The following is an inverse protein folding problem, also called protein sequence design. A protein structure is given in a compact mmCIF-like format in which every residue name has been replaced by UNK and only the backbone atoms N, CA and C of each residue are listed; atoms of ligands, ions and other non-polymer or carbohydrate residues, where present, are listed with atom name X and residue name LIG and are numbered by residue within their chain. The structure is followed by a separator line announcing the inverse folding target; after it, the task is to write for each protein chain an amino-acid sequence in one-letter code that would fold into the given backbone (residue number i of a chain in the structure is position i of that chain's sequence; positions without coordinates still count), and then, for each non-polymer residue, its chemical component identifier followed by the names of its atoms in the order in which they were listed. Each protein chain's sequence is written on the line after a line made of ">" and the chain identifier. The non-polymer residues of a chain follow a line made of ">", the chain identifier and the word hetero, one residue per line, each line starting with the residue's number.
data_IF_893124717881
#
_entry.id   IF_893124717881
#
_cell.length_a   1.000
_cell.length_b   1.000
_cell.length_c   1.000
_cell.angle_alpha   90.00
_cell.angle_beta   90.00
_cell.angle_gamma   90.00
#
_symmetry.space_group_name_H-M   'P 1'
#
loop_
_entity.id
_entity.type
_entity.pdbx_description
1 polymer ?
#
# COMPACT_ATOMS: atom_id res chain seq x y z
N UNK A 1 -8.16 8.78 -42.97
CA UNK A 1 -6.97 8.60 -42.77
C UNK A 1 -6.15 9.35 -41.51
N UNK A 2 -7.41 9.94 -40.41
CA UNK A 2 -6.26 10.80 -39.64
C UNK A 2 -7.22 10.22 -38.34
N UNK A 3 -7.64 9.27 -38.09
CA UNK A 3 -8.56 8.69 -36.70
C UNK A 3 -7.47 8.18 -35.65
N UNK A 4 -6.47 7.20 -36.61
CA UNK A 4 -5.47 6.92 -36.03
C UNK A 4 -4.81 7.51 -35.06
N UNK A 5 -4.30 9.00 -35.57
CA UNK A 5 -3.46 9.52 -34.73
C UNK A 5 -4.13 9.95 -33.46
N UNK A 6 -5.09 10.46 -33.46
CA UNK A 6 -6.05 11.08 -32.46
C UNK A 6 -6.42 10.12 -31.01
N UNK A 7 -6.16 8.35 -31.27
CA UNK A 7 -6.49 7.58 -30.51
C UNK A 7 -4.83 7.57 -29.72
N UNK A 8 -4.48 7.70 -30.92
CA UNK A 8 -2.61 7.68 -30.13
C UNK A 8 -2.58 8.84 -29.17
N UNK A 9 -3.02 9.68 -29.04
CA UNK A 9 -2.74 11.07 -28.59
C UNK A 9 -3.20 10.96 -26.63
N UNK A 10 -4.73 10.54 -27.12
CA UNK A 10 -5.97 10.44 -26.11
C UNK A 10 -5.15 9.12 -24.93
N UNK A 11 -4.81 8.33 -25.48
CA UNK A 11 -4.27 7.14 -25.07
C UNK A 11 -3.21 6.98 -23.47
N UNK A 12 -2.25 8.47 -23.82
CA UNK A 12 -1.19 8.77 -22.51
C UNK A 12 -2.00 9.98 -22.01
N UNK A 13 -2.34 10.50 -22.60
CA UNK A 13 -3.39 11.53 -21.45
C UNK A 13 -4.18 10.98 -19.94
N UNK A 14 -5.14 9.85 -21.01
CA UNK A 14 -5.89 9.52 -20.14
C UNK A 14 -4.95 8.63 -18.78
N UNK A 15 -3.84 7.41 -19.11
CA UNK A 15 -2.96 6.78 -18.29
C UNK A 15 -2.18 7.78 -17.72
N UNK A 16 -1.91 9.20 -18.08
CA UNK A 16 -1.19 10.18 -16.92
C UNK A 16 -2.21 10.83 -15.72
N UNK A 17 -3.46 10.12 -16.43
CA UNK A 17 -4.79 10.98 -15.53
C UNK A 17 -4.65 9.60 -14.51
N UNK A 18 -5.02 8.72 -14.99
CA UNK A 18 -5.05 7.54 -13.75
C UNK A 18 -3.85 7.27 -12.75
N UNK A 19 -2.66 7.49 -13.67
CA UNK A 19 -1.24 8.09 -12.93
C UNK A 19 -1.13 8.50 -11.66
N UNK A 20 -1.25 9.85 -12.18
CA UNK A 20 -1.35 10.75 -10.99
C UNK A 20 -2.91 10.53 -9.60
N UNK A 21 -3.63 10.15 -10.14
CA UNK A 21 -4.52 9.34 -9.39
C UNK A 21 -4.25 8.30 -8.12
N UNK A 22 -3.67 7.45 -8.70
CA UNK A 22 -2.90 6.47 -8.66
C UNK A 22 -1.87 6.51 -7.54
N UNK A 23 -0.89 7.02 -7.65
CA UNK A 23 0.53 7.65 -7.50
C UNK A 23 -0.07 8.78 -5.63
N UNK A 24 -0.85 9.42 -5.91
CA UNK A 24 -1.29 10.55 -4.77
C UNK A 24 -2.34 9.51 -3.70
N UNK A 25 -2.93 8.48 -4.52
CA UNK A 25 -4.05 7.34 -3.40
C UNK A 25 -2.57 6.71 -2.56
N UNK A 26 -1.87 6.39 -3.13
CA UNK A 26 -0.76 5.66 -2.75
C UNK A 26 -0.17 6.14 -1.53
N UNK A 27 0.54 7.62 -1.92
CA UNK A 27 1.25 8.50 -0.92
C UNK A 27 0.74 8.13 0.16
N UNK A 28 -0.44 8.99 0.00
CA UNK A 28 -2.07 9.24 0.86
C UNK A 28 -1.82 8.32 2.11
N UNK A 29 -2.33 6.85 1.51
CA UNK A 29 -2.41 5.54 2.19
C UNK A 29 -1.29 5.41 2.88
N UNK A 30 0.05 5.27 2.12
CA UNK A 30 1.07 5.49 3.06
C UNK A 30 1.05 6.28 4.52
N UNK A 31 1.10 7.18 4.15
CA UNK A 31 1.39 8.14 4.88
C UNK A 31 0.75 8.19 6.49
N UNK A 32 -0.93 7.73 5.99
CA UNK A 32 -2.04 7.53 7.32
C UNK A 32 -1.63 6.40 7.94
N UNK A 33 -0.98 4.87 7.18
CA UNK A 33 -0.25 4.30 8.45
C UNK A 33 0.55 4.32 9.05
N UNK A 34 1.72 5.21 8.14
CA UNK A 34 3.04 5.99 9.04
C UNK A 34 2.44 6.49 10.60
N UNK A 35 1.49 7.83 9.79
CA UNK A 35 1.11 8.40 11.38
C UNK A 35 -0.14 7.52 12.36
N UNK A 36 -0.79 6.41 11.87
CA UNK A 36 -1.18 5.67 12.90
C UNK A 36 -0.41 4.99 13.31
N UNK A 37 0.74 4.27 12.66
CA UNK A 37 1.56 3.19 13.58
C UNK A 37 2.41 4.13 14.71
N UNK A 38 2.70 5.38 14.25
CA UNK A 38 3.51 6.37 15.18
C UNK A 38 2.66 6.75 16.41
N UNK A 39 1.47 6.96 16.22
CA UNK A 39 0.45 7.82 17.40
C UNK A 39 0.17 6.44 18.24
N UNK A 40 -0.32 5.14 17.76
CA UNK A 40 -0.40 4.08 18.24
C UNK A 40 1.04 3.58 19.32
N UNK A 41 2.55 3.33 18.60
CA UNK A 41 3.31 3.09 19.51
C UNK A 41 3.86 4.62 20.23
N UNK A 42 3.76 5.51 20.39
CA UNK A 42 3.49 6.89 21.12
C UNK A 42 2.30 6.74 22.57
N UNK A 43 1.60 6.14 22.11
CA UNK A 43 0.46 6.36 23.25
C UNK A 43 0.07 4.96 23.91
N UNK A 44 0.62 3.59 23.27
CA UNK A 44 0.86 2.30 23.84
C UNK A 44 2.09 2.30 24.30
N UNK A 45 3.28 2.80 24.57
CA UNK A 45 4.07 2.88 25.46
C UNK A 45 4.01 3.90 26.44
N UNK A 46 3.60 5.12 26.31
CA UNK A 46 3.23 6.11 27.62
C UNK A 46 2.33 5.25 28.50
N UNK A 47 0.94 4.52 27.97
CA UNK A 47 -0.06 3.68 29.15
C UNK A 47 0.53 2.77 29.67
N UNK A 48 1.53 2.02 28.61
CA UNK A 48 2.51 0.96 29.61
C UNK A 48 3.49 1.28 30.46
N UNK A 49 3.86 2.51 30.09
CA UNK A 49 5.33 3.18 31.61
C UNK A 49 4.62 4.10 32.68
N UNK A 50 3.89 4.65 32.33
CA UNK A 50 2.92 5.69 33.36
C UNK A 50 1.97 5.64 33.52
N UNK A 51 1.38 4.34 33.20
CA UNK A 51 -0.34 4.08 33.64
C UNK A 51 -0.37 2.84 34.80
N UNK A 52 -1.41 2.90 36.00
CA UNK A 52 -1.58 1.93 37.29
C UNK A 52 -1.38 0.57 36.51
N UNK A 53 -1.29 -0.37 37.61
CA UNK A 53 -0.53 -1.31 37.58
C UNK A 53 -2.31 -2.45 36.78
N UNK A 54 -2.00 -2.71 35.70
CA UNK A 54 -3.40 -3.65 34.65
C UNK A 54 -3.03 -2.45 33.53
N UNK A 55 -2.51 -1.58 33.34
CA UNK A 55 -2.55 -0.23 32.60
C UNK A 55 -1.52 -1.30 30.89
N UNK A 56 -0.92 -1.80 31.12
CA UNK A 56 0.30 -2.34 30.13
C UNK A 56 -0.96 -3.79 29.43
N UNK A 57 -1.75 -4.41 30.18
CA UNK A 57 -2.72 -5.45 29.39
C UNK A 57 -3.95 -4.36 28.54
N UNK A 58 -4.43 -3.18 28.58
CA UNK A 58 -5.42 -2.32 28.20
C UNK A 58 -4.28 -1.76 27.07
N UNK A 59 -3.30 -1.54 27.23
CA UNK A 59 -2.29 -1.02 25.69
C UNK A 59 -2.10 -1.78 24.92
N UNK A 60 -2.11 -3.38 24.90
CA UNK A 60 -1.98 -4.34 24.87
C UNK A 60 -2.88 -4.78 23.57
N UNK A 61 -3.85 -4.65 24.24
CA UNK A 61 -5.37 -4.69 23.55
C UNK A 61 -5.92 -4.13 22.66
N UNK A 62 -5.60 -2.62 23.12
CA UNK A 62 -5.88 -1.56 22.41
C UNK A 62 -5.07 -1.39 21.06
N UNK A 63 -3.73 -2.03 21.26
CA UNK A 63 -2.77 -2.35 19.55
C UNK A 63 -3.33 -3.36 19.36
N UNK A 64 -4.04 -4.58 19.75
CA UNK A 64 -4.44 -5.36 18.86
C UNK A 64 -5.31 -5.72 18.23
N UNK A 65 -6.98 -4.23 18.67
CA UNK A 65 -7.61 -3.98 17.63
C UNK A 65 -7.56 -3.15 16.90
N UNK A 66 -6.82 -2.22 16.68
CA UNK A 66 -5.94 -1.05 15.89
C UNK A 66 -4.98 -1.76 14.86
N UNK A 67 -4.67 -2.86 14.91
CA UNK A 67 -3.70 -3.57 14.13
C UNK A 67 -4.27 -3.99 12.85
N UNK A 68 -5.85 -4.30 12.81
CA UNK A 68 -6.68 -4.74 11.77
C UNK A 68 -6.86 -3.05 10.79
N UNK A 69 -6.98 -2.71 11.17
CA UNK A 69 -7.45 -1.29 10.87
C UNK A 69 -5.77 -1.08 9.56
N UNK A 70 -4.87 -1.18 10.82
CA UNK A 70 -3.53 -0.60 9.95
C UNK A 70 -2.80 -1.40 8.80
N UNK A 71 -3.34 -2.78 9.31
CA UNK A 71 -3.01 -4.00 8.57
C UNK A 71 -3.59 -3.86 7.17
N UNK A 72 -4.70 -3.37 7.08
CA UNK A 72 -5.61 -3.27 5.97
C UNK A 72 -5.42 -2.04 5.10
N UNK A 73 -5.15 -0.62 5.42
CA UNK A 73 -4.51 0.24 4.90
C UNK A 73 -3.41 0.35 4.51
N UNK A 74 -2.28 -0.26 5.37
CA UNK A 74 -1.44 -0.83 4.59
C UNK A 74 -1.56 -1.55 3.24
N UNK A 75 -2.00 -2.89 3.55
CA UNK A 75 -2.09 -3.39 2.11
C UNK A 75 -2.88 -2.81 1.04
N UNK A 76 -3.77 -1.55 1.12
CA UNK A 76 -4.44 -0.67 0.29
C UNK A 76 -3.30 -0.45 -0.12
N UNK A 77 -2.41 0.73 0.47
CA UNK A 77 -1.00 1.90 -0.04
C UNK A 77 -0.31 1.29 -0.51
N UNK A 78 0.27 -0.41 -0.62
CA UNK A 78 1.01 -1.25 -1.28
C UNK A 78 0.42 -1.61 -1.98
N UNK A 79 -0.69 -1.83 -2.13
CA UNK A 79 -1.51 -2.43 -3.84
C UNK A 79 -1.35 -1.07 -4.64
N UNK A 80 -1.86 -0.21 -4.36
CA UNK A 80 -2.25 1.04 -5.12
C UNK A 80 -0.66 1.78 -5.52
N UNK A 81 0.60 1.35 -4.68
CA UNK A 81 1.58 1.90 -4.74
C UNK A 81 2.57 0.91 -6.27
N UNK A 82 2.19 -0.47 -6.15
CA UNK A 82 2.56 -1.16 -6.81
C UNK A 82 1.48 -1.09 -8.65
N UNK A 83 0.54 -0.30 -8.26
CA UNK A 83 -0.29 -0.11 -9.59
C UNK A 83 0.27 1.06 -10.26
N UNK A 84 0.94 1.91 -9.38
CA UNK A 84 1.16 3.33 -10.05
C UNK A 84 3.05 2.71 -10.40
N UNK A 85 2.86 2.25 -10.00
CA UNK A 85 4.58 1.74 -10.52
C UNK A 85 4.84 1.38 -12.12
N UNK A 86 3.22 0.03 -12.12
CA UNK A 86 3.23 -0.47 -13.50
C UNK A 86 2.53 0.63 -14.34
N UNK A 87 2.02 1.50 -14.45
CA UNK A 87 1.22 2.47 -14.74
C UNK A 87 3.00 3.54 -15.24
N UNK A 88 3.74 3.30 -14.14
CA UNK A 88 4.87 4.81 -14.83
C UNK A 88 5.45 3.91 -15.60
N UNK A 89 5.89 2.46 -15.63
CA UNK A 89 6.93 1.59 -16.81
C UNK A 89 6.31 2.06 -17.88
N UNK A 90 5.32 1.58 -18.11
CA UNK A 90 4.35 1.93 -19.48
C UNK A 90 4.51 3.24 -19.96
N UNK A 91 4.65 4.73 -19.40
CA UNK A 91 4.47 5.84 -19.54
C UNK A 91 5.70 6.49 -20.29
N UNK A 92 6.72 6.16 -19.71
CA UNK A 92 8.55 6.34 -19.50
C UNK A 92 9.05 5.48 -20.65
N UNK A 93 8.84 4.14 -20.15
CA UNK A 93 10.04 3.44 -20.68
C UNK A 93 10.27 2.92 -22.21
N UNK A 94 11.00 2.41 -22.70
CA UNK A 94 10.78 2.03 -24.34
C UNK A 94 10.38 0.86 -23.72
N UNK A 95 9.49 -0.23 -24.91
CA UNK A 95 8.80 -1.24 -24.64
C UNK A 95 9.67 -2.64 -24.05
N UNK A 96 11.26 -2.24 -24.29
CA UNK A 96 12.00 -4.17 -24.10
C UNK A 96 12.15 -3.69 -22.56
N UNK A 97 12.30 -2.66 -22.25
CA UNK A 97 12.88 -2.14 -21.05
C UNK A 97 11.85 -2.23 -19.98
N UNK A 98 10.15 -1.79 -20.71
CA UNK A 98 8.84 -1.72 -19.63
C UNK A 98 9.00 -3.35 -19.71
N UNK A 99 9.09 -4.16 -20.54
CA UNK A 99 8.50 -5.50 -20.39
C UNK A 99 9.38 -6.10 -18.90
N UNK A 100 10.63 -5.97 -18.94
CA UNK A 100 11.68 -6.47 -17.70
C UNK A 100 11.10 -5.79 -16.75
N UNK A 101 11.14 -4.37 -16.66
CA UNK A 101 10.23 -3.78 -15.45
C UNK A 101 9.28 -4.27 -15.05
N UNK A 102 8.18 -4.29 -15.50
CA UNK A 102 6.78 -4.97 -15.81
C UNK A 102 6.89 -6.13 -15.16
N UNK A 103 8.04 -7.17 -15.52
CA UNK A 103 8.21 -8.61 -14.98
C UNK A 103 8.80 -8.40 -13.47
N UNK A 104 9.11 -7.56 -13.00
CA UNK A 104 10.15 -7.29 -11.32
C UNK A 104 8.77 -6.81 -10.75
N UNK A 105 8.35 -6.03 -11.53
CA UNK A 105 6.82 -5.33 -10.49
C UNK A 105 5.83 -6.34 -10.54
N UNK A 106 5.41 -7.37 -11.08
CA UNK A 106 4.66 -8.14 -11.42
C UNK A 106 4.70 -9.26 -10.16
N UNK A 107 5.85 -10.08 -10.65
CA UNK A 107 6.70 -10.72 -9.52
C UNK A 107 6.86 -10.42 -7.77
N UNK A 108 7.42 -9.19 -7.42
CA UNK A 108 7.54 -8.25 -6.37
C UNK A 108 6.10 -8.14 -5.59
N UNK A 109 5.09 -7.49 -6.70
CA UNK A 109 3.58 -7.50 -6.17
C UNK A 109 2.78 -9.20 -5.55
N UNK A 110 3.33 -10.09 -6.76
CA UNK A 110 2.96 -11.66 -6.21
C UNK A 110 3.53 -12.22 -4.91
N UNK A 111 5.06 -11.79 -4.92
CA UNK A 111 5.68 -12.50 -3.69
C UNK A 111 4.83 -11.29 -2.07
N UNK A 112 4.97 -9.99 -2.30
CA UNK A 112 4.20 -9.69 -1.69
C UNK A 112 2.57 -9.92 -1.31
N UNK A 113 1.82 -10.34 -2.34
CA UNK A 113 0.37 -10.94 -1.91
C UNK A 113 0.51 -12.11 -1.21
N UNK A 114 1.16 -13.12 -1.75
CA UNK A 114 1.64 -14.21 -0.91
C UNK A 114 2.20 -13.93 0.28
N UNK A 115 2.97 -12.98 0.85
CA UNK A 115 3.16 -12.53 1.95
C UNK A 115 2.07 -11.99 3.01
N UNK A 116 1.50 -11.47 2.30
CA UNK A 116 0.05 -10.36 2.66
C UNK A 116 -0.84 -11.40 3.37
N UNK A 117 -1.14 -12.89 2.38
CA UNK A 117 -2.51 -14.04 2.97
C UNK A 117 -1.48 -14.46 3.79
N UNK A 118 -0.12 -14.54 3.78
CA UNK A 118 0.34 -15.40 4.71
C UNK A 118 0.51 -14.71 6.26
N UNK A 119 0.69 -13.64 6.32
CA UNK A 119 0.56 -12.78 7.30
C UNK A 119 -0.96 -12.77 7.81
N UNK A 120 -1.87 -12.40 6.72
CA UNK A 120 -3.02 -12.34 7.20
C UNK A 120 -3.84 -13.43 8.05
N UNK A 121 -3.62 -14.99 7.11
CA UNK A 121 -3.76 -16.04 7.60
C UNK A 121 -3.42 -16.69 8.66
N UNK A 122 -1.98 -16.09 9.32
CA UNK A 122 -1.38 -16.33 10.61
C UNK A 122 -1.97 -15.76 11.41
N UNK A 123 -2.28 -14.44 11.57
CA UNK A 123 -2.77 -13.64 12.13
C UNK A 123 -4.64 -13.54 12.04
N UNK A 124 -5.34 -14.57 11.31
CA UNK A 124 -6.68 -14.77 11.51
C UNK A 124 -7.15 -16.20 12.21
N UNK A 125 -5.88 -17.27 12.86
CA UNK A 125 -6.16 -18.11 13.19
C UNK A 125 -6.21 -17.40 14.89
N UNK A 126 -6.96 -16.75 15.62
CA UNK A 126 -6.84 -16.31 16.65
C UNK A 126 -8.83 -15.53 17.06
N UNK A 127 -9.72 -16.78 16.50
CA UNK A 127 -10.81 -16.90 17.34
C UNK A 127 -11.72 -18.72 17.81
#
# INVERSE_FOLDING_TARGET
>A
NNEWGNDLVSLPRVLKFFYYITIVSAFCANILVVAQTSLLSITATSLALRGPDGSMMTATDGLYEERNSVFKTFGFGLGATVASVVICVWLYLHPESAAVCMGITVFTAFRMYKNFIRVSRKFAYNE
#
